data_IF_116077731564
#
_entry.id   IF_116077731564
#
_cell.length_a   1.000
_cell.length_b   1.000
_cell.length_c   1.000
_cell.angle_alpha   90.00
_cell.angle_beta   90.00
_cell.angle_gamma   90.00
#
_symmetry.space_group_name_H-M   'P 1'
#
loop_
_entity.id
_entity.type
_entity.pdbx_description
1 polymer ?
#
# COMPACT_ATOMS: atom_id res chain seq x y z
N UNK A 1 1.18 -38.75 1.35
CA UNK A 1 1.98 -37.63 1.92
C UNK A 1 1.96 -36.43 0.81
N UNK A 2 1.19 -35.79 1.49
CA UNK A 2 0.69 -34.30 0.92
C UNK A 2 2.10 -32.97 0.87
N UNK A 3 2.37 -33.23 -0.17
CA UNK A 3 3.56 -32.06 -0.19
C UNK A 3 2.84 -30.46 -0.10
N UNK A 4 3.92 -30.58 1.22
CA UNK A 4 3.35 -28.75 1.53
C UNK A 4 4.12 -27.99 0.52
N UNK A 5 2.78 -27.21 -0.05
CA UNK A 5 3.07 -25.97 -1.22
C UNK A 5 4.30 -25.15 -0.74
N UNK A 6 5.18 -25.80 -2.17
CA UNK A 6 6.69 -24.87 -1.48
C UNK A 6 6.01 -23.44 -2.16
N UNK A 7 5.78 -22.64 -1.28
CA UNK A 7 5.56 -21.28 -1.99
C UNK A 7 6.69 -21.16 -2.12
N UNK A 8 7.20 -20.70 -3.02
CA UNK A 8 8.51 -19.42 -3.68
C UNK A 8 8.83 -18.36 -2.72
N UNK A 9 9.72 -19.03 -1.72
CA UNK A 9 9.65 -17.63 -0.46
C UNK A 9 10.60 -16.41 -1.57
N UNK A 10 9.28 -15.77 -1.58
CA UNK A 10 9.50 -14.15 -2.17
C UNK A 10 10.66 -13.42 -1.05
N UNK A 11 11.80 -13.27 -1.20
CA UNK A 11 12.78 -12.83 -0.31
C UNK A 11 12.16 -11.14 0.34
N UNK A 12 11.35 -10.93 -0.46
CA UNK A 12 10.75 -9.41 -0.39
C UNK A 12 9.28 -9.61 0.27
N UNK A 13 8.61 -8.76 0.96
CA UNK A 13 7.57 -8.58 1.84
C UNK A 13 6.30 -8.43 0.83
N UNK A 14 5.11 -8.86 0.91
CA UNK A 14 4.18 -8.79 -0.75
C UNK A 14 3.57 -7.78 0.21
N UNK A 15 3.23 -6.75 -0.63
CA UNK A 15 2.40 -5.80 -0.02
C UNK A 15 1.18 -5.96 -0.78
N UNK A 16 0.13 -5.72 -0.12
CA UNK A 16 -1.18 -5.46 -0.82
C UNK A 16 -2.22 -4.95 -0.26
N UNK A 17 -2.89 -4.04 -0.99
CA UNK A 17 -3.77 -2.88 -0.20
C UNK A 17 -5.00 -3.01 0.38
N UNK A 18 -4.88 -2.85 0.90
CA UNK A 18 -6.60 -3.48 1.76
C UNK A 18 -7.61 -2.16 1.43
N UNK A 19 -7.32 -0.92 1.59
CA UNK A 19 -8.72 0.71 1.80
C UNK A 19 -8.09 1.59 1.59
N UNK A 20 -8.27 2.40 1.47
CA UNK A 20 -8.45 3.65 1.72
C UNK A 20 -9.35 4.43 2.88
N UNK A 21 -9.23 4.82 3.41
CA UNK A 21 -10.22 5.60 4.22
C UNK A 21 -10.21 7.20 4.42
N UNK A 22 -10.95 7.49 3.54
CA UNK A 22 -11.36 8.57 3.66
C UNK A 22 -11.96 9.94 4.83
N UNK A 23 -12.02 9.58 5.61
CA UNK A 23 -12.64 9.74 6.95
C UNK A 23 -11.62 9.66 7.76
N UNK A 24 -10.44 8.87 7.71
CA UNK A 24 -9.18 8.90 8.38
C UNK A 24 -8.15 9.97 7.70
N UNK A 25 -8.46 10.40 6.61
CA UNK A 25 -7.34 11.38 5.74
C UNK A 25 -8.10 12.66 5.95
N UNK A 26 -9.55 12.96 6.13
CA UNK A 26 -10.23 14.21 6.67
C UNK A 26 -9.63 14.36 8.43
N UNK A 27 -9.52 13.57 9.47
CA UNK A 27 -8.58 13.55 10.40
C UNK A 27 -7.14 13.80 10.69
N UNK A 28 -6.85 14.19 9.66
CA UNK A 28 -5.29 13.87 9.57
C UNK A 28 -4.45 12.86 9.77
N UNK A 29 -5.32 11.36 9.95
CA UNK A 29 -4.41 10.47 10.01
C UNK A 29 -4.03 9.31 9.08
N UNK A 30 -3.10 8.68 9.05
CA UNK A 30 -2.90 7.93 8.17
C UNK A 30 -3.98 6.90 7.22
N UNK A 31 -4.45 7.48 6.42
CA UNK A 31 -5.95 6.78 5.17
C UNK A 31 -5.37 5.49 4.40
N UNK A 32 -4.57 5.44 3.95
CA UNK A 32 -4.10 4.33 3.41
C UNK A 32 -3.94 3.17 3.92
N UNK A 33 -4.38 1.90 4.33
CA UNK A 33 -4.10 0.27 4.43
C UNK A 33 -4.06 -0.69 3.73
N UNK A 34 -2.32 -0.99 3.94
CA UNK A 34 -1.59 -2.16 3.77
C UNK A 34 -1.13 -2.99 4.35
N UNK A 35 -1.90 -4.57 3.75
CA UNK A 35 -1.24 -5.50 4.57
C UNK A 35 -0.02 -6.05 3.71
N UNK A 36 0.60 -6.59 4.52
CA UNK A 36 2.41 -7.18 4.55
C UNK A 36 2.74 -8.60 4.97
N UNK A 37 2.43 -9.09 3.82
CA UNK A 37 3.25 -10.60 3.91
C UNK A 37 4.59 -10.89 4.25
N UNK A 38 5.33 -11.48 5.32
CA UNK A 38 6.14 -11.89 5.72
C UNK A 38 6.65 -13.09 5.59
N UNK A 39 7.97 -13.66 4.99
CA UNK A 39 8.21 -15.01 4.77
C UNK A 39 8.07 -15.65 6.32
N UNK A 40 7.45 -16.86 6.12
CA UNK A 40 7.38 -17.70 6.99
C UNK A 40 5.55 -17.33 7.54
N UNK A 41 4.66 -16.52 6.93
CA UNK A 41 3.10 -16.45 6.72
C UNK A 41 2.82 -15.56 8.38
N UNK A 42 3.79 -14.73 8.07
CA UNK A 42 3.40 -13.31 9.46
C UNK A 42 3.21 -12.55 8.49
N UNK A 43 1.77 -11.61 8.99
CA UNK A 43 0.87 -10.92 8.45
C UNK A 43 0.56 -9.53 9.23
N UNK A 44 0.84 -8.44 8.71
CA UNK A 44 1.39 -7.02 9.17
C UNK A 44 -0.09 -5.81 8.77
N UNK A 45 -0.87 -5.63 9.35
CA UNK A 45 -1.56 -4.37 8.59
C UNK A 45 -1.20 -3.12 9.25
N UNK A 46 -0.31 -2.38 8.05
CA UNK A 46 -0.46 -0.82 8.00
C UNK A 46 -0.93 0.08 8.05
N UNK A 47 -0.79 1.30 8.69
CA UNK A 47 -1.76 2.51 8.32
C UNK A 47 -0.84 3.46 7.64
N UNK A 48 -0.40 3.78 6.36
CA UNK A 48 0.71 4.16 5.96
C UNK A 48 0.22 5.72 5.27
N UNK A 49 0.66 6.63 5.92
CA UNK A 49 0.67 8.35 4.75
C UNK A 49 1.32 7.99 3.93
N UNK A 50 1.22 9.50 2.95
CA UNK A 50 1.97 9.70 2.14
C UNK A 50 3.38 9.97 1.87
N UNK A 51 3.79 10.15 2.91
CA UNK A 51 5.34 10.20 3.30
C UNK A 51 5.60 9.16 3.56
N UNK A 52 5.78 7.88 4.50
CA UNK A 52 5.50 6.83 4.58
C UNK A 52 5.50 5.75 3.47
N UNK A 53 4.60 5.63 2.17
CA UNK A 53 4.52 5.24 1.58
C UNK A 53 5.69 5.41 0.57
N UNK A 54 6.14 6.47 0.49
CA UNK A 54 7.00 7.15 -0.55
C UNK A 54 8.29 6.16 0.32
N UNK A 55 8.95 6.57 1.34
CA UNK A 55 9.86 5.24 2.03
C UNK A 55 9.50 4.35 1.57
N UNK A 56 8.61 3.34 2.01
CA UNK A 56 8.70 2.07 1.57
C UNK A 56 9.01 2.19 -0.06
N UNK A 57 8.54 3.07 -0.82
CA UNK A 57 8.72 2.81 -2.31
C UNK A 57 10.13 2.98 -2.78
N UNK A 58 10.90 3.48 -1.91
CA UNK A 58 12.56 3.99 -1.79
C UNK A 58 12.96 2.51 -1.15
N UNK A 59 12.68 2.02 -0.65
CA UNK A 59 13.51 1.06 0.15
C UNK A 59 13.07 -0.17 -0.24
N UNK A 60 12.06 -0.53 -1.04
CA UNK A 60 11.49 -1.65 -1.59
C UNK A 60 11.24 -1.22 -3.17
N UNK A 61 11.86 -0.70 -3.34
CA UNK A 61 11.11 -0.09 -4.96
C UNK A 61 9.99 -0.02 -5.11
N UNK A 62 9.54 0.16 -6.70
CA UNK A 62 8.10 0.52 -7.15
C UNK A 62 6.76 -0.61 -6.89
N UNK A 63 6.91 -1.00 -6.39
CA UNK A 63 6.05 -2.50 -6.36
C UNK A 63 4.54 -2.22 -6.38
N UNK A 64 4.02 -2.98 -7.43
CA UNK A 64 2.32 -2.46 -7.79
C UNK A 64 1.93 -2.15 -6.82
N UNK A 65 1.67 -2.77 -5.63
CA UNK A 65 0.78 -2.28 -4.47
C UNK A 65 0.83 -1.33 -4.26
N UNK A 66 2.33 -0.69 -3.57
CA UNK A 66 2.88 0.30 -3.20
C UNK A 66 2.64 1.79 -4.05
N UNK A 67 2.51 1.49 -5.03
CA UNK A 67 2.39 2.58 -6.73
C UNK A 67 1.06 2.58 -6.58
N UNK A 68 -0.40 1.42 -6.54
CA UNK A 68 -1.67 1.79 -6.31
C UNK A 68 -1.94 2.50 -5.12
N UNK A 69 -1.58 2.01 -4.06
CA UNK A 69 -1.58 3.41 -2.92
C UNK A 69 -1.12 4.45 -3.05
N UNK A 70 -0.09 5.02 -3.95
CA UNK A 70 0.03 6.32 -4.00
C UNK A 70 -0.73 7.04 -5.51
N UNK A 71 -1.23 6.17 -5.95
CA UNK A 71 -2.49 6.07 -6.79
C UNK A 71 -3.31 6.77 -6.24
N UNK A 72 -3.93 5.70 -4.95
CA UNK A 72 -5.26 6.14 -4.13
C UNK A 72 -4.98 7.30 -3.56
N UNK A 73 -3.78 8.34 -3.11
CA UNK A 73 -3.62 9.62 -2.15
C UNK A 73 -3.48 10.42 -3.31
N UNK A 74 -3.30 10.23 -4.69
CA UNK A 74 -4.06 10.79 -5.68
C UNK A 74 -5.21 11.55 -6.10
N UNK A 75 -5.87 10.24 -6.28
CA UNK A 75 -7.35 10.26 -6.50
C UNK A 75 -8.29 10.45 -5.70
N UNK A 76 -7.91 9.99 -4.34
CA UNK A 76 -8.79 10.41 -3.05
C UNK A 76 -8.21 11.52 -1.82
N UNK A 77 -6.93 11.32 -2.06
CA UNK A 77 -6.44 12.37 -1.35
C UNK A 77 -6.61 14.20 -1.54
N UNK A 78 -7.02 14.35 -2.61
CA UNK A 78 -7.00 15.68 -3.37
C UNK A 78 -5.70 15.78 -4.35
N UNK A 79 -6.27 15.44 -5.28
CA UNK A 79 -5.95 15.93 -6.51
C UNK A 79 -7.25 16.17 -6.83
N UNK A 80 -7.96 16.73 -6.66
CA UNK A 80 -9.58 17.01 -7.54
C UNK A 80 -8.81 17.76 -8.52
N UNK A 81 -8.73 17.17 -9.85
CA UNK A 81 -8.41 17.45 -10.83
C UNK A 81 -9.85 18.12 -11.15
N UNK A 82 -9.32 20.23 -11.17
CA UNK A 82 -10.13 21.33 -11.21
C UNK A 82 -9.19 21.70 -12.27
N UNK A 83 -9.38 21.90 -13.50
CA UNK A 83 -8.68 22.30 -14.75
C UNK A 83 -7.56 21.44 -15.24
N UNK A 84 -8.22 20.82 -16.13
CA UNK A 84 -7.56 21.10 -17.55
C UNK A 84 -8.49 20.03 -18.91
N UNK A 85 -9.69 20.94 -19.08
CA UNK A 85 -11.02 20.86 -19.89
C UNK A 85 -10.64 22.15 -20.47
N UNK A 86 -9.57 22.46 -21.38
CA UNK A 86 -9.67 23.84 -22.42
C UNK A 86 -9.47 23.32 -23.68
#
# INVERSE_FOLDING_TARGET
MNQPAQHPISQYPQFEVIEFSKRRLQRGLAPLSMRVVHGEGDEDVLWLSPEELRQYIQQFGPLEALLAGQELYRRRGGASSRGDLE
#
